data_IF_386032743441
#
_entry.id   IF_386032743441
#
_cell.length_a   1.000
_cell.length_b   1.000
_cell.length_c   1.000
_cell.angle_alpha   90.00
_cell.angle_beta   90.00
_cell.angle_gamma   90.00
#
_symmetry.space_group_name_H-M   'P 1'
#
loop_
_entity.id
_entity.type
_entity.pdbx_description
1 polymer ?
#
# COMPACT_ATOMS: atom_id res chain seq x y z
N UNK A 1 11.85 11.03 -42.11
CA UNK A 1 11.69 10.39 -41.18
C UNK A 1 11.83 10.87 -39.75
N UNK A 2 10.85 11.19 -38.80
CA UNK A 2 10.51 11.27 -37.79
C UNK A 2 10.89 10.27 -37.39
N UNK A 3 11.42 9.92 -36.02
CA UNK A 3 12.13 9.09 -35.28
C UNK A 3 10.52 9.38 -34.12
N UNK A 4 9.71 8.33 -34.44
CA UNK A 4 8.74 8.19 -33.67
C UNK A 4 9.17 8.39 -32.04
N UNK A 5 9.42 8.92 -31.21
CA UNK A 5 9.47 9.16 -29.09
C UNK A 5 9.13 7.97 -28.92
N UNK A 6 9.72 6.79 -28.39
CA UNK A 6 9.41 5.44 -27.83
C UNK A 6 8.51 6.02 -26.31
N UNK A 7 6.91 6.02 -26.01
CA UNK A 7 6.71 6.41 -25.42
C UNK A 7 6.73 5.48 -24.21
N UNK A 8 7.54 5.70 -23.30
CA UNK A 8 7.93 4.47 -21.98
C UNK A 8 6.26 5.23 -21.09
N UNK A 9 6.10 3.75 -20.74
CA UNK A 9 4.65 3.57 -20.45
C UNK A 9 5.41 4.29 -18.66
N UNK A 10 4.80 5.22 -17.72
CA UNK A 10 5.32 5.41 -16.59
C UNK A 10 5.20 4.52 -15.52
N UNK A 11 5.92 4.76 -14.54
CA UNK A 11 5.75 4.03 -13.04
C UNK A 11 4.40 4.44 -12.41
N UNK A 12 2.97 3.40 -11.76
CA UNK A 12 2.74 4.02 -10.94
C UNK A 12 2.46 5.08 -10.05
N UNK A 13 3.48 5.45 -9.31
CA UNK A 13 4.17 6.15 -8.60
C UNK A 13 4.44 7.38 -9.47
N UNK A 14 4.69 7.75 -10.80
CA UNK A 14 4.55 8.55 -11.43
C UNK A 14 2.99 9.44 -12.21
N UNK A 15 2.62 8.27 -12.46
CA UNK A 15 1.20 8.25 -12.74
C UNK A 15 0.42 8.66 -11.83
N UNK A 16 0.50 8.26 -10.68
CA UNK A 16 -0.49 9.11 -9.17
C UNK A 16 0.18 10.34 -9.10
N UNK A 17 0.73 11.11 -9.59
CA UNK A 17 1.86 12.41 -8.94
C UNK A 17 2.63 12.43 -8.20
N UNK A 18 3.16 11.58 -8.02
CA UNK A 18 4.88 11.59 -6.87
C UNK A 18 4.27 11.51 -5.67
N UNK A 19 5.63 11.78 -4.69
CA UNK A 19 5.64 11.52 -3.22
C UNK A 19 4.59 12.37 -2.68
N UNK A 20 4.53 13.51 -3.17
CA UNK A 20 3.41 14.40 -2.43
C UNK A 20 2.02 13.87 -2.28
N UNK A 21 1.98 13.25 -3.67
CA UNK A 21 0.46 12.59 -3.50
C UNK A 21 0.27 11.84 -2.40
N UNK A 22 1.18 10.85 -2.52
CA UNK A 22 0.98 9.62 -1.48
C UNK A 22 1.13 10.21 -0.34
N UNK A 23 1.73 11.15 0.21
CA UNK A 23 1.90 12.06 1.72
C UNK A 23 0.27 12.41 1.84
N UNK A 24 -0.25 12.92 0.59
CA UNK A 24 -1.79 13.65 1.26
C UNK A 24 -2.68 12.80 0.97
N UNK A 25 -2.91 11.51 0.38
CA UNK A 25 -3.33 10.81 0.46
C UNK A 25 -3.43 9.65 1.55
N UNK A 26 -2.51 9.06 1.75
CA UNK A 26 -2.09 8.37 3.29
C UNK A 26 -2.52 9.77 4.25
N UNK A 27 -2.41 10.58 4.78
CA UNK A 27 -2.42 11.59 5.83
C UNK A 27 -4.17 11.58 5.53
N UNK A 28 -4.57 12.18 4.95
CA UNK A 28 -6.22 12.31 4.37
C UNK A 28 -6.62 11.04 5.04
N UNK A 29 -6.48 9.62 4.55
CA UNK A 29 -6.85 8.41 5.43
C UNK A 29 -6.93 7.99 6.39
N UNK A 30 -5.31 8.16 7.38
CA UNK A 30 -5.43 7.89 8.26
C UNK A 30 -6.04 9.34 9.16
N UNK A 31 -6.01 10.45 8.96
CA UNK A 31 -7.40 11.22 9.84
C UNK A 31 -8.98 10.51 9.84
N UNK A 32 -9.55 10.06 8.43
CA UNK A 32 -10.68 9.13 8.85
C UNK A 32 -10.49 7.92 9.21
N UNK A 33 -8.98 7.06 9.32
CA UNK A 33 -9.11 6.00 10.48
C UNK A 33 -9.48 6.05 11.68
N UNK A 34 -9.09 7.97 12.48
CA UNK A 34 -8.75 7.88 13.26
C UNK A 34 -10.68 8.45 14.01
N UNK A 35 -11.57 8.57 13.08
CA UNK A 35 -12.97 8.78 13.09
C UNK A 35 -13.52 7.82 13.06
N UNK A 36 -13.09 6.69 12.29
CA UNK A 36 -13.79 5.57 12.01
C UNK A 36 -13.88 4.28 13.11
N UNK A 37 -15.28 4.01 13.32
CA UNK A 37 -15.23 3.35 14.64
C UNK A 37 -15.03 1.46 14.56
N UNK A 38 -14.67 0.90 13.32
CA UNK A 38 -14.21 -0.29 13.07
C UNK A 38 -12.42 -0.45 12.90
N UNK A 39 -12.34 1.02 12.71
CA UNK A 39 -10.48 1.22 12.54
C UNK A 39 -9.65 1.76 13.39
N UNK A 40 -10.36 2.54 13.74
CA UNK A 40 -9.74 3.22 15.21
C UNK A 40 -8.83 2.42 16.39
N UNK A 41 -10.16 0.93 16.56
CA UNK A 41 -9.10 0.51 17.51
C UNK A 41 -8.06 -0.29 17.38
N UNK A 42 -7.72 -0.53 16.18
CA UNK A 42 -6.92 -0.92 15.09
C UNK A 42 -5.36 -0.48 15.33
N UNK A 43 -5.45 1.09 15.29
CA UNK A 43 -5.27 1.96 14.83
C UNK A 43 -4.31 3.20 15.58
N UNK A 44 -5.18 2.70 17.15
CA UNK A 44 -5.48 3.46 18.29
C UNK A 44 -3.52 3.51 18.98
N UNK A 45 -3.22 4.54 19.29
CA UNK A 45 -1.80 4.97 19.71
C UNK A 45 -0.24 4.82 19.09
N UNK A 46 -0.88 4.77 17.15
CA UNK A 46 0.02 4.51 16.35
C UNK A 46 0.89 6.00 16.42
N UNK A 47 2.22 5.80 16.37
CA UNK A 47 3.02 7.21 15.79
C UNK A 47 2.65 7.93 14.85
N UNK A 48 2.57 9.66 15.04
CA UNK A 48 2.43 10.44 14.32
C UNK A 48 2.54 10.61 12.82
N UNK A 49 3.93 9.95 12.88
CA UNK A 49 4.74 9.45 11.55
C UNK A 49 4.16 8.65 10.60
N UNK A 50 3.30 7.64 11.06
CA UNK A 50 2.41 6.08 10.65
C UNK A 50 1.77 6.50 9.42
N UNK A 51 1.50 7.50 8.73
CA UNK A 51 0.82 8.47 7.73
C UNK A 51 2.03 7.96 6.77
N UNK A 52 3.13 8.72 7.18
CA UNK A 52 4.07 9.02 6.58
C UNK A 52 4.60 7.78 5.75
N UNK A 53 5.28 6.97 7.19
CA UNK A 53 5.98 5.87 6.78
C UNK A 53 5.06 5.11 5.64
N UNK A 54 3.68 4.97 5.89
CA UNK A 54 2.85 3.88 5.02
C UNK A 54 3.06 4.78 3.38
N UNK A 55 3.12 5.96 3.38
CA UNK A 55 2.99 6.95 1.56
C UNK A 55 4.11 6.59 1.40
N UNK A 56 5.45 6.33 2.13
CA UNK A 56 6.84 6.01 0.96
C UNK A 56 6.69 4.53 1.00
N UNK A 57 6.06 3.96 1.79
CA UNK A 57 6.43 2.56 1.54
C UNK A 57 5.37 2.32 0.16
N UNK A 58 4.00 2.55 0.06
CA UNK A 58 3.49 2.37 -0.80
C UNK A 58 4.05 3.11 -2.26
N UNK A 59 4.49 4.14 -2.30
CA UNK A 59 5.10 4.96 -3.10
C UNK A 59 6.37 4.02 -3.95
N UNK A 60 7.46 3.28 -2.81
CA UNK A 60 8.20 2.51 -2.79
C UNK A 60 8.12 1.13 -4.15
N UNK A 61 7.14 0.53 -3.27
CA UNK A 61 6.63 -0.65 -4.04
C UNK A 61 5.46 0.16 -5.44
N UNK A 62 5.27 1.20 -5.60
CA UNK A 62 4.63 1.70 -7.09
C UNK A 62 5.81 1.98 -8.45
N UNK A 63 7.33 1.85 -7.64
CA UNK A 63 8.29 1.73 -8.49
C UNK A 63 8.55 3.22 -8.58
N UNK A 64 8.41 3.91 -7.12
CA UNK A 64 8.82 5.23 -6.77
C UNK A 64 11.00 5.56 -6.34
N UNK A 65 10.79 6.61 -5.72
CA UNK A 65 12.46 6.38 -4.95
C UNK A 65 12.00 4.96 -3.44
N UNK A 66 13.35 4.81 -3.29
CA UNK A 66 13.35 3.52 -1.87
C UNK A 66 13.70 4.49 -0.72
N UNK A 67 13.02 5.61 -0.69
CA UNK A 67 12.92 6.30 0.91
C UNK A 67 12.27 5.68 1.75
N UNK A 68 11.73 4.55 1.81
CA UNK A 68 10.83 3.65 2.84
C UNK A 68 12.16 2.85 3.54
N UNK A 69 12.79 1.67 1.87
CA UNK A 69 13.77 1.13 2.39
C UNK A 69 15.11 1.55 2.82
N UNK A 70 15.32 2.89 2.48
CA UNK A 70 16.70 3.47 2.71
C UNK A 70 16.66 3.89 4.16
N UNK A 71 15.66 4.28 4.73
CA UNK A 71 15.83 5.01 5.89
C UNK A 71 14.44 4.80 7.39
N UNK A 72 13.75 3.74 6.62
CA UNK A 72 12.47 3.85 7.80
C UNK A 72 12.07 2.76 8.23
N UNK A 73 12.44 1.61 7.28
CA UNK A 73 11.93 0.38 7.03
C UNK A 73 12.43 -0.77 6.02
N UNK A 74 11.91 -1.81 6.01
CA UNK A 74 11.77 -3.15 4.80
C UNK A 74 10.39 -3.99 4.95
N UNK A 75 10.67 -4.51 3.43
CA UNK A 75 9.51 -5.53 3.73
C UNK A 75 9.06 -6.25 4.86
N UNK A 76 9.99 -6.67 5.18
CA UNK A 76 10.25 -7.83 6.47
C UNK A 76 9.85 -7.30 7.92
N UNK A 77 10.36 -6.01 8.14
CA UNK A 77 9.74 -5.10 9.26
C UNK A 77 7.64 -4.77 9.07
N UNK A 78 7.41 -4.31 7.91
CA UNK A 78 6.26 -4.31 7.64
C UNK A 78 5.17 -5.44 7.70
N UNK A 79 6.13 -6.77 7.22
CA UNK A 79 5.28 -7.92 7.82
C UNK A 79 4.97 -7.83 9.26
N UNK A 80 6.16 -8.22 10.22
CA UNK A 80 6.63 -7.99 11.72
C UNK A 80 5.17 -6.78 12.04
N UNK A 81 4.83 -5.55 11.43
CA UNK A 81 4.13 -4.64 12.29
C UNK A 81 2.76 -5.18 11.90
N UNK A 82 2.28 -5.99 11.15
CA UNK A 82 0.91 -6.77 10.93
C UNK A 82 0.69 -7.83 12.20
N UNK A 83 1.72 -8.71 12.80
CA UNK A 83 1.41 -10.03 13.36
C UNK A 83 0.78 -9.74 14.95
N UNK A 84 0.44 -10.90 14.90
CA UNK A 84 -0.37 -10.58 16.84
C UNK A 84 -1.90 -9.69 16.46
N UNK A 85 -1.84 -8.82 15.28
CA UNK A 85 -3.42 -8.07 15.82
C UNK A 85 -4.41 -8.78 15.28
N UNK A 86 -4.82 -10.18 14.49
CA UNK A 86 -6.21 -10.61 14.62
C UNK A 86 -6.82 -10.03 13.87
N UNK A 87 -6.21 -9.35 12.86
CA UNK A 87 -7.27 -8.72 11.62
C UNK A 87 -8.59 -9.56 11.12
N UNK A 88 -9.80 -8.51 11.12
CA UNK A 88 -11.04 -9.53 10.50
C UNK A 88 -10.89 -8.72 9.44
N UNK A 89 -12.03 -10.05 8.41
CA UNK A 89 -12.61 -9.64 6.93
C UNK A 89 -13.12 -8.14 7.24
N UNK A 90 -14.27 -7.84 7.81
CA UNK A 90 -14.55 -6.81 8.32
C UNK A 90 -13.42 -5.17 8.58
N UNK A 91 -12.71 -5.65 9.28
CA UNK A 91 -11.54 -4.01 9.23
C UNK A 91 -10.92 -4.06 7.55
N UNK A 92 -10.20 -5.29 7.13
CA UNK A 92 -9.70 -5.09 6.05
C UNK A 92 -10.52 -4.76 4.69
N UNK A 93 -12.45 -5.40 4.94
CA UNK A 93 -12.79 -4.49 3.86
C UNK A 93 -13.26 -2.69 4.11
N UNK A 94 -13.39 -2.71 5.25
CA UNK A 94 -13.27 -1.12 5.50
C UNK A 94 -12.54 -0.45 5.49
N UNK A 95 -10.89 -0.86 5.73
CA UNK A 95 -10.00 -0.56 5.49
C UNK A 95 -9.60 -0.04 4.37
N UNK A 96 -10.17 -1.05 3.32
CA UNK A 96 -9.76 -1.11 1.44
C UNK A 96 -10.91 -0.21 1.12
N UNK A 97 -12.11 0.10 1.29
CA UNK A 97 -13.02 0.95 0.75
C UNK A 97 -12.40 2.31 1.33
N UNK A 98 -11.68 2.53 2.90
CA UNK A 98 -11.41 4.25 3.20
C UNK A 98 -10.50 4.62 2.45
N UNK A 99 -9.48 3.77 2.25
CA UNK A 99 -8.10 4.17 1.62
C UNK A 99 -8.44 4.75 -0.35
N UNK A 100 -9.26 3.84 -0.58
CA UNK A 100 -9.74 4.13 -1.67
C UNK A 100 -11.02 5.32 -2.15
N UNK A 101 -11.69 5.97 -1.32
CA UNK A 101 -12.66 7.04 -0.78
C UNK A 101 -11.78 8.30 -0.57
N UNK A 102 -10.42 8.40 0.19
CA UNK A 102 -9.66 8.81 0.49
C UNK A 102 -8.82 9.41 -0.59
N UNK A 103 -8.64 8.43 -1.46
CA UNK A 103 -8.08 8.66 -2.58
C UNK A 103 -8.66 9.61 -3.58
N UNK A 104 -10.05 9.04 -3.81
CA UNK A 104 -10.78 10.22 -4.39
C UNK A 104 -10.87 11.72 -4.52
N UNK A 105 -10.93 11.63 -3.04
CA UNK A 105 -10.82 13.30 -2.09
C UNK A 105 -9.90 14.21 -2.29
N UNK A 106 -8.26 13.40 -2.14
CA UNK A 106 -7.42 14.23 -2.68
C UNK A 106 -6.60 14.22 -4.19
N UNK A 107 -7.94 13.78 -5.04
CA UNK A 107 -7.65 13.77 -6.71
C UNK A 107 -6.18 12.54 -7.25
N UNK A 108 -6.20 11.73 -6.34
CA UNK A 108 -5.28 10.25 -6.72
C UNK A 108 -6.32 10.15 -8.30
N UNK A 109 -5.54 9.80 -9.69
CA UNK A 109 -6.20 9.65 -11.14
C UNK A 109 -6.83 8.21 -10.76
N UNK A 110 -8.05 8.65 -11.69
CA UNK A 110 -9.65 8.14 -11.47
C UNK A 110 -9.81 7.40 -12.87
N UNK A 111 -8.69 7.18 -13.76
CA UNK A 111 -8.75 6.66 -15.18
C UNK A 111 -9.00 5.13 -14.64
N UNK A 112 -9.33 4.24 -15.68
CA UNK A 112 -10.46 2.91 -15.62
C UNK A 112 -8.42 1.90 -15.11
N UNK A 113 -7.60 2.52 -15.80
CA UNK A 113 -6.02 1.54 -16.12
C UNK A 113 -5.73 1.67 -14.60
N UNK A 114 -5.04 3.17 -13.79
CA UNK A 114 -4.76 3.15 -12.89
C UNK A 114 -5.42 2.85 -12.04
N UNK A 115 -6.78 2.91 -11.92
CA UNK A 115 -7.62 2.15 -10.81
C UNK A 115 -7.95 0.80 -10.43
N UNK A 116 -7.45 0.39 -12.08
CA UNK A 116 -7.59 -1.08 -11.96
C UNK A 116 -6.34 -1.59 -11.17
N UNK A 117 -5.16 -0.98 -11.51
CA UNK A 117 -3.95 -1.18 -10.96
C UNK A 117 -3.82 -1.23 -9.25
N UNK A 118 -4.53 0.54 -8.81
CA UNK A 118 -4.33 0.38 -7.58
C UNK A 118 -5.65 -0.32 -6.62
N UNK A 119 -6.18 -1.06 -7.05
CA UNK A 119 -7.70 -2.00 -6.28
C UNK A 119 -6.60 -3.11 -6.21
N UNK A 120 -6.24 -3.59 -7.41
CA UNK A 120 -5.39 -4.94 -7.36
C UNK A 120 -4.58 -5.02 -6.24
N UNK A 121 -3.64 -4.31 -5.97
CA UNK A 121 -2.43 -3.89 -5.22
C UNK A 121 -3.18 -3.84 -3.33
N UNK A 122 -4.47 -2.99 -3.38
CA UNK A 122 -4.79 -2.78 -2.40
C UNK A 122 -5.82 -3.98 -1.62
N UNK A 123 -6.41 -4.67 -3.08
CA UNK A 123 -6.97 -5.74 -2.76
C UNK A 123 -6.07 -7.23 -2.03
N UNK A 124 -4.62 -7.04 -3.20
CA UNK A 124 -3.87 -8.39 -2.63
C UNK A 124 -3.28 -7.74 -1.35
N UNK A 125 -2.52 -6.73 -0.99
CA UNK A 125 -1.98 -6.08 0.17
C UNK A 125 -3.14 -6.46 1.55
N UNK A 126 -3.72 -6.10 1.41
CA UNK A 126 -4.99 -5.98 2.58
C UNK A 126 -5.29 -7.50 2.61
N UNK A 127 -5.30 -8.69 1.83
CA UNK A 127 -5.19 -9.96 2.27
C UNK A 127 -4.23 -10.63 3.06
N UNK A 128 -2.89 -10.08 2.40
CA UNK A 128 -1.59 -10.57 2.95
C UNK A 128 -1.88 -9.71 4.42
N UNK A 129 -1.94 -8.69 4.71
CA UNK A 129 -2.28 -8.34 6.11
C UNK A 129 -3.07 -8.75 7.33
N UNK A 130 -4.18 -9.88 6.72
CA UNK A 130 -5.09 -10.57 7.32
C UNK A 130 -4.04 -11.50 7.60
N UNK A 131 -3.52 -12.28 6.66
CA UNK A 131 -2.94 -13.78 7.01
C UNK A 131 -1.54 -13.32 7.72
N UNK A 132 -0.88 -11.89 7.30
CA UNK A 132 0.06 -11.79 8.54
C UNK A 132 -0.38 -11.48 9.52
N UNK A 133 -1.54 -11.31 10.11
CA UNK A 133 -1.91 -10.98 11.26
C UNK A 133 -1.97 -12.22 12.46
N UNK A 134 -2.80 -13.39 11.72
CA UNK A 134 -3.27 -14.41 12.14
C UNK A 134 -2.28 -15.52 11.91
N UNK A 135 -0.48 -15.04 12.63
CA UNK A 135 0.44 -16.00 12.28
C UNK A 135 1.72 -15.50 13.60
N UNK A 136 1.93 -16.43 13.80
CA UNK A 136 2.65 -16.48 15.19
C UNK A 136 4.29 -16.30 14.85
N UNK A 137 4.88 -16.81 13.47
CA UNK A 137 5.84 -16.83 12.69
C UNK A 137 5.70 -16.10 11.09
N UNK A 138 6.92 -15.63 10.73
CA UNK A 138 7.05 -15.47 9.59
C UNK A 138 7.85 -16.12 8.69
N UNK A 139 7.47 -16.68 7.75
CA UNK A 139 7.77 -17.25 6.25
C UNK A 139 8.86 -16.77 5.58
N UNK A 140 9.22 -15.45 5.29
CA UNK A 140 9.31 -14.58 4.55
C UNK A 140 10.90 -14.11 5.33
N UNK A 141 12.16 -14.00 4.16
CA UNK A 141 13.39 -13.79 4.46
C UNK A 141 13.57 -12.12 5.07
N UNK A 142 14.31 -11.96 5.90
CA UNK A 142 14.98 -10.83 6.43
C UNK A 142 15.44 -10.17 5.25
N UNK A 143 15.60 -10.58 4.28
CA UNK A 143 16.70 -10.12 3.25
C UNK A 143 15.59 -9.91 2.02
N UNK A 144 14.33 -10.32 2.28
CA UNK A 144 13.53 -9.71 0.95
C UNK A 144 12.89 -8.50 0.97
N UNK A 145 13.32 -8.98 -0.48
CA UNK A 145 13.39 -7.14 -1.55
C UNK A 145 12.05 -6.65 -0.94
N UNK A 146 12.19 -5.09 -1.37
CA UNK A 146 10.49 -4.81 -1.41
C UNK A 146 9.45 -4.81 -2.57
N UNK A 147 8.32 -5.21 -2.55
CA UNK A 147 7.73 -5.64 -3.78
C UNK A 147 7.66 -4.62 -4.94
N UNK A 148 7.12 -4.74 -6.11
CA UNK A 148 7.22 -3.98 -7.01
C UNK A 148 5.96 -4.19 -7.85
N UNK A 149 5.16 -3.31 -7.94
CA UNK A 149 3.74 -3.59 -8.52
C UNK A 149 4.02 -2.25 -9.43
N UNK A 150 2.86 -2.76 -10.88
CA UNK A 150 2.83 -2.39 -11.85
C UNK A 150 1.17 -2.57 -12.69
N UNK A 151 1.25 -2.17 -13.84
CA UNK A 151 0.05 -2.04 -14.39
C UNK A 151 -0.75 -2.83 -14.55
N UNK A 152 -0.37 -4.67 -14.05
CA UNK A 152 -1.14 -5.79 -14.32
C UNK A 152 -0.43 -7.24 -13.93
N UNK A 153 0.18 -6.57 -12.57
CA UNK A 153 0.66 -7.69 -11.90
C UNK A 153 -0.50 -8.49 -11.04
N UNK A 154 -0.15 -9.89 -11.18
CA UNK A 154 -0.74 -10.57 -10.22
C UNK A 154 0.39 -11.14 -9.31
N UNK A 155 0.26 -10.88 -8.03
CA UNK A 155 1.43 -11.34 -7.45
C UNK A 155 0.67 -12.43 -6.68
N UNK A 156 1.62 -13.45 -6.18
CA UNK A 156 1.41 -14.51 -5.06
C UNK A 156 0.58 -14.17 -4.08
N UNK A 157 0.23 -15.54 -2.62
CA UNK A 157 0.92 -16.50 -2.82
C UNK A 157 0.44 -17.59 -3.84
N UNK A 158 0.94 -18.09 -4.36
CA UNK A 158 0.27 -19.44 -5.54
C UNK A 158 0.29 -20.43 -4.34
N UNK A 159 -0.19 -20.96 -3.93
CA UNK A 159 -0.05 -21.85 -2.48
C UNK A 159 -0.46 -23.07 -3.69
N UNK A 160 0.29 -23.99 -3.69
CA UNK A 160 -0.38 -25.15 -4.40
C UNK A 160 -0.45 -26.09 -2.60
N UNK A 161 -1.13 -26.56 -3.32
CA UNK A 161 -1.77 -27.72 -2.07
C UNK A 161 -0.72 -28.80 -2.06
#
# INVERSE_FOLDING_TARGET
METQSKTTVPTLYEWAGGMEKFEAWTRLFYQRVNEDPILEPVFRGMSPEHARHVAHFIAEVFRGPTTYSDTEGSHYEMIHHHMGKNLTEVQRRRWVNLIQEAADEVGVPDDPEFRSALVGYLEWGSRLAVINSNTDTIGEAVDAPMPKWGWGETGGPYIST
#
